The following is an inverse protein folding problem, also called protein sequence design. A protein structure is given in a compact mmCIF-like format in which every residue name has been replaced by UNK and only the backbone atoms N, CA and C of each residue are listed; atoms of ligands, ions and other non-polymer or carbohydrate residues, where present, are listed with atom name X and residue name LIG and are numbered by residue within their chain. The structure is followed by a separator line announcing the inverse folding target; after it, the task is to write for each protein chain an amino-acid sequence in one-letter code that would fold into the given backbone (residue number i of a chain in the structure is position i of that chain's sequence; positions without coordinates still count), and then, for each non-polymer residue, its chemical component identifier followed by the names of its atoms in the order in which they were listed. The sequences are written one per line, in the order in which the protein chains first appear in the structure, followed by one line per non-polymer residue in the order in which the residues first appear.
data_IF_925146752113
#
_entry.id   IF_925146752113
#
_cell.length_a   1.000
_cell.length_b   1.000
_cell.length_c   1.000
_cell.angle_alpha   90.00
_cell.angle_beta   90.00
_cell.angle_gamma   90.00
#
_symmetry.space_group_name_H-M   'P 1'
#
loop_
_entity.id
_entity.type
_entity.pdbx_description
1 polymer ?
#
# COMPACT_ATOMS: atom_id res chain seq x y z
N UNK A 1 17.08 21.29 -7.25
CA UNK A 1 16.21 21.22 -7.76
C UNK A 1 15.89 21.49 -9.29
N UNK A 2 16.59 21.76 -10.07
CA UNK A 2 16.51 21.76 -11.29
C UNK A 2 16.65 20.98 -12.00
N UNK A 3 16.05 19.21 -11.37
CA UNK A 3 15.61 18.18 -11.91
C UNK A 3 14.53 17.79 -11.71
N UNK A 4 13.47 18.28 -10.53
CA UNK A 4 12.45 17.55 -10.51
C UNK A 4 11.48 18.42 -11.68
N UNK A 5 10.17 17.38 -11.77
CA UNK A 5 9.52 18.08 -12.90
C UNK A 5 8.46 17.50 -11.89
N UNK A 6 7.69 18.61 -12.51
CA UNK A 6 6.39 18.96 -11.85
C UNK A 6 4.82 18.88 -12.65
N UNK A 7 4.57 17.30 -12.61
CA UNK A 7 3.16 17.07 -13.80
C UNK A 7 2.43 17.37 -13.57
N UNK A 8 1.68 17.91 -12.00
CA UNK A 8 0.12 18.60 -11.60
C UNK A 8 0.70 19.21 -10.62
N UNK A 9 -0.36 20.59 -10.85
CA UNK A 9 -0.38 22.05 -9.63
C UNK A 9 1.10 21.71 -9.34
N UNK A 10 1.79 22.22 -10.00
CA UNK A 10 3.41 22.81 -9.98
C UNK A 10 3.96 23.58 -8.88
N UNK A 11 3.14 24.89 -8.90
CA UNK A 11 3.53 25.70 -7.58
C UNK A 11 2.82 25.48 -6.24
N UNK A 12 1.83 24.69 -6.22
CA UNK A 12 1.88 23.87 -4.71
C UNK A 12 2.69 23.19 -4.40
N UNK A 13 3.26 21.77 -5.57
CA UNK A 13 4.05 21.04 -5.22
C UNK A 13 5.53 21.47 -5.01
N UNK A 14 6.01 22.90 -5.57
CA UNK A 14 7.03 23.95 -5.42
C UNK A 14 6.90 24.40 -3.63
N UNK A 15 5.32 24.54 -3.38
CA UNK A 15 5.17 25.41 -2.15
C UNK A 15 5.61 24.32 -0.70
N UNK A 16 5.34 23.06 -1.19
CA UNK A 16 5.34 21.81 -0.28
C UNK A 16 6.67 21.45 -0.29
N UNK A 17 7.27 21.65 -1.22
CA UNK A 17 8.59 21.52 -1.35
C UNK A 17 9.58 21.67 0.03
N UNK A 18 9.27 23.17 -0.63
CA UNK A 18 10.15 24.39 -0.05
C UNK A 18 9.51 24.51 1.56
N UNK A 19 8.59 24.13 1.64
CA UNK A 19 8.39 24.11 3.39
C UNK A 19 8.93 22.88 4.51
N UNK A 20 9.05 21.86 3.35
CA UNK A 20 9.91 20.85 4.15
C UNK A 20 11.02 20.81 3.69
N UNK A 21 11.92 21.84 2.98
CA UNK A 21 13.33 21.51 2.83
C UNK A 21 14.35 21.33 3.80
N UNK A 22 13.91 22.18 4.70
CA UNK A 22 14.77 22.43 6.00
C UNK A 22 14.56 21.49 7.39
N UNK A 23 13.26 20.72 7.05
CA UNK A 23 12.15 20.29 7.96
C UNK A 23 12.81 18.69 7.93
N UNK A 24 13.03 18.03 9.46
CA UNK A 24 12.79 16.74 9.95
C UNK A 24 11.66 16.13 8.78
N UNK A 25 12.20 15.09 8.26
CA UNK A 25 11.30 13.76 7.14
C UNK A 25 11.05 12.78 8.02
N UNK A 26 9.83 12.37 7.98
CA UNK A 26 9.82 10.87 8.53
C UNK A 26 9.28 9.61 7.48
N UNK A 27 9.84 8.65 7.35
CA UNK A 27 8.82 7.58 6.19
C UNK A 27 8.13 6.67 7.13
N UNK A 28 6.85 6.52 7.03
CA UNK A 28 6.10 5.77 7.33
C UNK A 28 5.84 4.28 6.23
N UNK A 29 5.75 3.63 6.23
CA UNK A 29 5.22 2.51 5.80
C UNK A 29 4.39 1.15 6.11
N UNK A 30 3.00 1.34 5.81
CA UNK A 30 2.08 0.74 6.16
C UNK A 30 2.16 -0.51 5.53
N UNK A 31 2.35 -1.73 6.31
CA UNK A 31 1.88 -2.76 5.51
C UNK A 31 0.79 -3.65 5.75
N UNK A 32 0.09 -4.28 4.76
CA UNK A 32 -0.81 -5.01 4.63
C UNK A 32 -1.14 -6.12 3.92
N UNK A 33 -2.04 -7.16 4.17
CA UNK A 33 -2.46 -8.51 3.75
C UNK A 33 -3.42 -8.56 2.60
N UNK A 34 -4.25 -8.78 1.55
CA UNK A 34 -5.75 -8.94 1.03
C UNK A 34 -5.79 -10.94 0.37
N UNK A 35 -6.40 -11.29 0.57
CA UNK A 35 -6.62 -12.30 -0.01
C UNK A 35 -6.79 -12.28 -1.65
N UNK A 36 -7.22 -10.58 -1.80
CA UNK A 36 -7.68 -10.68 -3.32
C UNK A 36 -6.60 -11.04 -4.29
N UNK A 37 -5.28 -10.81 -3.31
CA UNK A 37 -3.62 -10.53 -3.92
C UNK A 37 -3.76 -12.72 -4.87
N UNK A 38 -4.17 -13.32 -3.59
CA UNK A 38 -4.04 -15.01 -4.05
C UNK A 38 -5.25 -15.30 -5.22
N UNK A 39 -5.93 -14.57 -5.92
CA UNK A 39 -6.43 -14.60 -7.29
C UNK A 39 -5.15 -14.74 -8.50
N UNK A 40 -5.38 -15.92 -9.09
CA UNK A 40 -4.56 -15.95 -10.18
C UNK A 40 -4.62 -14.62 -11.32
N UNK A 41 -2.98 -14.54 -11.62
CA UNK A 41 -3.27 -13.09 -12.59
C UNK A 41 -3.46 -12.18 -11.55
N UNK A 42 -4.05 -11.66 -10.71
CA UNK A 42 -4.08 -9.92 -10.04
C UNK A 42 -2.54 -9.88 -9.33
N UNK A 43 -2.15 -10.11 -9.10
CA UNK A 43 -0.90 -9.73 -8.32
C UNK A 43 0.63 -10.56 -8.53
N UNK A 44 1.97 -9.79 -9.37
CA UNK A 44 2.43 -10.30 -9.59
C UNK A 44 3.62 -10.07 -8.50
N UNK A 45 3.74 -9.61 -7.35
CA UNK A 45 4.07 -9.29 -6.01
C UNK A 45 4.83 -9.90 -5.66
N UNK A 46 5.46 -11.39 -6.11
CA UNK A 46 5.06 -12.47 -5.46
C UNK A 46 5.64 -13.56 -6.50
N UNK A 47 6.05 -14.73 -6.27
CA UNK A 47 5.92 -15.96 -7.24
C UNK A 47 5.27 -16.31 -7.65
N UNK A 48 4.74 -16.66 -6.82
CA UNK A 48 3.04 -17.43 -6.91
C UNK A 48 1.91 -16.49 -6.18
N UNK A 49 0.56 -17.11 -6.20
CA UNK A 49 -0.10 -16.06 -5.87
C UNK A 49 -0.24 -16.02 -4.29
N UNK A 50 -0.32 -17.06 -3.43
CA UNK A 50 0.58 -17.78 -2.28
C UNK A 50 1.53 -16.23 -1.82
N UNK A 51 1.90 -16.53 -1.97
CA UNK A 51 4.12 -15.69 -1.61
C UNK A 51 3.41 -14.46 -1.68
N UNK A 52 2.18 -14.01 -2.34
CA UNK A 52 2.07 -12.55 -2.29
C UNK A 52 1.62 -12.31 -0.56
N UNK A 53 1.05 -13.22 -0.30
CA UNK A 53 0.97 -12.81 1.38
C UNK A 53 2.23 -12.55 1.88
N UNK A 54 2.97 -13.17 1.81
CA UNK A 54 4.27 -12.83 2.58
C UNK A 54 5.12 -11.38 2.05
N UNK A 55 5.08 -11.01 0.87
CA UNK A 55 5.81 -9.93 0.55
C UNK A 55 5.36 -9.28 1.51
N UNK A 56 4.35 -8.17 2.03
CA UNK A 56 4.40 -7.19 3.00
C UNK A 56 5.75 -7.40 3.97
N UNK A 57 5.93 -8.39 4.69
CA UNK A 57 6.49 -8.44 5.74
C UNK A 57 7.59 -8.52 5.46
N UNK A 58 8.15 -9.38 4.21
CA UNK A 58 9.47 -9.59 3.49
C UNK A 58 10.07 -7.92 3.05
N UNK A 59 9.29 -7.62 2.50
CA UNK A 59 9.52 -5.70 2.24
C UNK A 59 9.81 -4.88 3.51
N UNK A 60 9.50 -5.24 4.36
CA UNK A 60 9.64 -4.65 5.47
C UNK A 60 10.75 -5.19 5.91
N UNK A 61 11.14 -6.54 6.12
CA UNK A 61 12.17 -6.78 6.86
C UNK A 61 13.43 -6.59 5.96
N UNK A 62 13.17 -6.57 4.55
CA UNK A 62 14.63 -5.91 3.95
C UNK A 62 14.77 -4.55 4.11
N UNK A 63 13.86 -3.60 3.87
CA UNK A 63 14.05 -2.04 4.03
C UNK A 63 14.46 -2.12 5.66
N UNK A 64 14.19 -2.91 6.86
CA UNK A 64 15.25 -2.79 7.77
C UNK A 64 16.62 -3.23 7.92
N UNK A 65 16.78 -4.45 7.89
CA UNK A 65 17.57 -5.59 7.87
C UNK A 65 18.57 -5.42 6.41
N UNK A 66 18.16 -4.95 5.00
CA UNK A 66 19.01 -5.61 4.00
C UNK A 66 18.87 -6.83 3.09
N UNK A 67 17.98 -7.79 3.91
CA UNK A 67 17.55 -9.15 3.84
C UNK A 67 15.96 -9.59 4.20
N UNK A 68 16.00 -10.52 3.66
CA UNK A 68 14.19 -11.47 4.30
C UNK A 68 14.43 -12.00 5.54
N UNK A 69 13.71 -12.15 6.34
CA UNK A 69 14.10 -12.75 7.61
C UNK A 69 12.68 -14.17 7.42
N UNK A 70 11.27 -13.79 6.84
CA UNK A 70 10.50 -14.37 6.72
C UNK A 70 10.24 -15.21 5.60
N UNK A 71 11.44 -15.40 4.59
CA UNK A 71 11.49 -16.16 3.46
C UNK A 71 12.85 -16.14 3.46
N UNK A 72 13.30 -17.42 2.68
CA UNK A 72 15.00 -17.42 2.44
C UNK A 72 15.32 -16.58 1.07
N UNK A 73 14.26 -15.97 0.67
CA UNK A 73 14.54 -15.51 -0.70
C UNK A 73 14.37 -13.70 -0.99
N UNK A 74 14.19 -12.83 -1.52
CA UNK A 74 13.79 -11.92 -1.71
C UNK A 74 12.44 -11.90 -3.02
N UNK A 75 11.35 -11.92 -2.30
CA UNK A 75 10.37 -11.47 -3.43
C UNK A 75 10.45 -10.53 -4.69
N UNK A 76 10.40 -11.53 -5.49
CA UNK A 76 10.89 -11.04 -7.31
C UNK A 76 9.07 -11.29 -7.89
N UNK A 77 9.28 -10.46 -8.93
CA UNK A 77 8.15 -10.76 -10.05
C UNK A 77 8.72 -11.97 -10.74
N UNK A 78 7.32 -13.09 -11.19
CA UNK A 78 7.63 -13.63 -11.68
C UNK A 78 8.81 -13.94 -12.91
N UNK A 79 9.02 -12.74 -13.23
CA UNK A 79 10.59 -12.20 -14.57
C UNK A 79 11.36 -12.00 -13.71
N UNK A 80 12.16 -11.91 -12.44
CA UNK A 80 12.88 -11.89 -11.86
C UNK A 80 13.10 -10.39 -11.42
N UNK A 81 12.13 -9.12 -11.06
CA UNK A 81 12.26 -8.13 -11.09
C UNK A 81 11.97 -7.88 -9.44
N UNK A 82 13.28 -7.18 -9.01
CA UNK A 82 13.22 -7.45 -8.11
C UNK A 82 12.30 -6.03 -6.81
N UNK A 83 11.95 -5.96 -5.55
CA UNK A 83 10.66 -5.07 -4.70
C UNK A 83 11.49 -3.81 -4.86
N UNK A 84 10.39 -2.73 -5.20
CA UNK A 84 10.72 -1.25 -5.22
C UNK A 84 11.33 -1.11 -3.75
N UNK A 85 11.33 -1.83 -2.69
CA UNK A 85 11.75 -1.45 -2.00
C UNK A 85 13.52 -1.51 -1.61
N UNK A 86 14.03 -2.31 -2.39
CA UNK A 86 15.19 -1.80 -2.77
C UNK A 86 15.61 -0.35 -3.02
N UNK A 87 14.82 0.43 -3.99
CA UNK A 87 15.03 1.66 -4.02
C UNK A 87 14.16 2.67 -2.53
N UNK A 88 13.50 2.37 -2.07
CA UNK A 88 13.03 2.71 -0.73
C UNK A 88 14.27 2.96 0.14
N UNK A 89 14.40 1.36 0.66
CA UNK A 89 16.15 1.64 1.16
C UNK A 89 17.17 2.50 0.77
N UNK A 90 17.56 2.47 -0.25
CA UNK A 90 18.23 3.45 -1.06
C UNK A 90 18.61 4.70 -0.77
N UNK A 91 16.79 4.60 -0.78
CA UNK A 91 16.71 6.38 -0.72
C UNK A 91 16.97 6.76 0.76
N UNK A 92 16.08 6.46 1.78
CA UNK A 92 16.30 6.49 2.92
C UNK A 92 18.02 6.74 3.72
N UNK A 93 18.80 5.66 3.57
CA UNK A 93 19.71 5.39 3.69
C UNK A 93 20.88 6.41 3.28
N UNK A 94 20.62 6.86 1.72
CA UNK A 94 21.57 8.44 1.47
C UNK A 94 20.98 9.61 1.39
N UNK A 95 19.78 9.72 1.91
CA UNK A 95 19.32 11.07 3.02
C UNK A 95 18.99 10.77 4.48
N UNK A 96 19.40 9.85 5.03
CA UNK A 96 19.58 9.56 6.56
C UNK A 96 17.45 10.46 6.63
N UNK A 97 17.20 9.72 6.47
CA UNK A 97 15.46 9.58 6.29
C UNK A 97 15.30 8.58 7.74
N UNK A 98 14.79 8.52 8.92
CA UNK A 98 14.26 7.90 9.80
C UNK A 98 12.95 7.53 8.97
N UNK A 99 12.61 6.22 9.63
CA UNK A 99 11.70 5.49 9.26
C UNK A 99 10.83 4.04 9.91
N UNK A 100 9.60 4.65 9.74
CA UNK A 100 9.18 3.37 10.53
C UNK A 100 7.97 2.61 10.14
N UNK A 101 7.76 1.24 10.48
CA UNK A 101 6.63 0.54 9.60
C UNK A 101 5.65 0.53 10.55
N UNK A 102 4.52 0.31 10.33
CA UNK A 102 3.31 0.59 10.69
C UNK A 102 2.75 -1.06 9.62
N UNK A 103 2.13 -2.60 11.01
CA UNK A 103 0.69 -3.24 10.41
C UNK A 103 -0.14 -2.75 10.54
N UNK A 104 -0.82 -2.72 9.62
CA UNK A 104 -2.11 -2.45 9.49
C UNK A 104 -3.35 -3.61 9.04
N UNK A 105 -2.51 -4.97 9.06
CA UNK A 105 -3.20 -6.26 8.74
C UNK A 105 -2.34 -7.10 7.78
N UNK A 106 -0.73 -7.53 7.95
CA UNK A 106 -0.18 -8.61 7.38
C UNK A 106 -0.48 -9.79 7.56
N UNK A 107 -0.36 -10.63 6.74
CA UNK A 107 -0.36 -11.97 7.02
C UNK A 107 0.36 -12.51 7.40
N UNK A 108 1.61 -12.15 7.57
CA UNK A 108 3.14 -12.86 8.27
C UNK A 108 3.18 -11.81 9.13
N UNK A 109 3.71 -11.97 10.46
CA UNK A 109 4.37 -10.72 11.49
C UNK A 109 5.61 -10.38 10.54
N UNK A 110 6.09 -8.98 10.67
CA UNK A 110 7.07 -8.93 10.11
C UNK A 110 8.37 -8.83 11.20
N UNK A 111 9.55 -9.90 11.34
CA UNK A 111 10.92 -9.84 12.12
C UNK A 111 11.33 -8.53 12.19
N UNK A 112 10.56 -7.32 12.30
CA UNK A 112 11.49 -6.23 12.62
C UNK A 112 10.90 -5.60 13.89
N UNK A 113 11.39 -4.42 14.90
CA UNK A 113 10.52 -3.32 15.57
C UNK A 113 9.66 -2.68 14.45
N UNK A 114 8.41 -2.99 14.68
CA UNK A 114 7.02 -2.02 14.58
C UNK A 114 5.99 -1.73 14.90
N UNK A 115 4.98 -0.68 14.65
CA UNK A 115 3.88 -0.53 15.49
C UNK A 115 2.54 -1.29 14.59
N UNK A 116 2.15 -1.91 15.35
CA UNK A 116 0.84 -2.95 15.41
C UNK A 116 -0.49 -1.91 15.58
N UNK A 117 -1.37 -1.24 14.30
CA UNK A 117 -2.63 -1.26 14.58
C UNK A 117 -3.61 -2.44 15.58
N UNK A 118 -4.32 -1.51 16.09
CA UNK A 118 -4.80 -2.81 17.25
C UNK A 118 -5.90 -3.76 16.40
N UNK A 119 -6.83 -2.91 15.40
CA UNK A 119 -7.77 -4.06 14.88
C UNK A 119 -7.20 -4.09 13.81
N UNK A 120 -5.96 -4.14 13.41
CA UNK A 120 -5.15 -4.90 12.17
C UNK A 120 -5.77 -6.10 11.62
N UNK A 121 -6.55 -6.69 10.48
CA UNK A 121 -6.92 -7.69 10.21
C UNK A 121 -6.23 -8.14 8.69
N UNK A 122 -5.82 -9.04 8.08
CA UNK A 122 -6.07 -9.45 7.08
C UNK A 122 -7.24 -9.26 6.19
N UNK A 123 -6.97 -8.35 5.14
CA UNK A 123 -8.36 -8.36 3.80
C UNK A 123 -8.70 -9.33 3.15
N UNK A 124 -9.71 -9.81 2.93
CA UNK A 124 -10.58 -10.78 2.25
C UNK A 124 -10.29 -10.62 1.38
N UNK A 125 -11.12 -11.43 0.51
CA UNK A 125 -11.15 -11.69 -1.45
C UNK A 125 -12.62 -10.47 -1.77
N UNK A 126 -11.93 -9.64 -1.96
CA UNK A 126 -13.16 -8.52 -2.56
C UNK A 126 -14.26 -8.70 -3.27
N UNK A 127 -14.08 -9.75 -4.48
CA UNK A 127 -14.82 -10.02 -5.44
C UNK A 127 -16.09 -11.47 -4.39
N UNK A 128 -16.22 -11.17 -2.95
CA UNK A 128 -16.66 -11.53 -2.44
C UNK A 128 -17.78 -10.85 -1.53
N UNK A 129 -18.05 -9.59 -1.71
CA UNK A 129 -18.09 -8.50 -1.17
C UNK A 129 -17.71 -7.71 0.28
N UNK A 130 -17.24 -8.37 1.04
CA UNK A 130 -16.63 -8.10 2.14
C UNK A 130 -15.31 -8.02 2.49
N UNK A 131 -14.72 -6.91 1.87
CA UNK A 131 -12.94 -6.57 1.83
C UNK A 131 -12.56 -6.72 3.48
N UNK A 132 -13.06 -5.65 4.34
CA UNK A 132 -12.76 -6.18 5.49
C UNK A 132 -14.12 -6.12 6.50
N UNK A 133 -14.10 -6.39 7.34
CA UNK A 133 -15.40 -6.14 8.59
C UNK A 133 -15.90 -4.54 9.10
N UNK A 134 -17.42 -4.11 8.61
CA UNK A 134 -17.37 -2.28 9.08
C UNK A 134 -16.04 -2.14 10.34
N UNK A 135 -16.78 -2.77 11.38
CA UNK A 135 -15.99 -2.52 12.51
C UNK A 135 -14.15 -2.43 12.51
N UNK A 136 -14.38 -3.12 11.67
CA UNK A 136 -12.62 -3.26 11.37
C UNK A 136 -12.06 -2.18 10.50
N UNK A 137 -12.83 -2.09 9.74
CA UNK A 137 -11.97 -0.61 8.75
C UNK A 137 -12.55 0.62 9.61
N UNK A 138 -13.56 0.82 10.55
CA UNK A 138 -13.74 2.17 11.20
C UNK A 138 -12.75 2.31 12.09
N UNK A 139 -12.66 0.87 13.00
CA UNK A 139 -11.53 1.20 14.03
C UNK A 139 -10.03 1.60 13.60
N UNK A 140 -9.80 0.54 12.40
CA UNK A 140 -8.07 1.09 11.94
C UNK A 140 -8.16 2.01 11.29
N UNK A 141 -9.29 2.56 11.15
CA UNK A 141 -9.29 4.87 10.09
C UNK A 141 -9.23 5.30 11.80
N UNK A 142 -9.90 5.60 12.72
CA UNK A 142 -9.57 6.01 13.63
C UNK A 142 -8.27 5.79 14.75
N UNK A 143 -8.40 4.42 14.61
CA UNK A 143 -6.58 4.16 14.92
C UNK A 143 -5.40 4.71 14.29
N UNK A 144 -5.44 4.42 13.16
CA UNK A 144 -4.45 5.53 12.43
C UNK A 144 -4.57 7.16 12.17
N UNK A 145 -5.69 7.52 12.46
CA UNK A 145 -5.89 9.07 12.77
C UNK A 145 -4.99 9.40 13.93
N UNK A 146 -5.39 8.53 15.17
CA UNK A 146 -4.96 8.87 16.37
C UNK A 146 -3.00 8.67 16.41
N UNK A 147 -2.72 7.98 15.59
CA UNK A 147 -1.26 7.20 15.06
C UNK A 147 -0.33 8.82 14.39
N UNK A 148 -1.07 9.06 13.00
CA UNK A 148 -0.81 10.23 12.55
C UNK A 148 -0.97 12.13 13.51
N UNK A 149 -2.08 11.86 14.32
CA UNK A 149 -1.64 13.06 15.30
C UNK A 149 -0.34 13.14 16.15
N UNK A 150 -0.07 11.77 16.50
CA UNK A 150 1.12 11.82 17.30
C UNK A 150 2.50 11.69 16.31
N UNK A 151 2.40 11.12 14.82
CA UNK A 151 3.65 11.56 14.06
C UNK A 151 3.72 12.73 13.63
N UNK A 152 2.70 13.21 13.43
CA UNK A 152 2.99 14.99 12.90
C UNK A 152 3.72 16.12 13.78
N UNK A 153 3.89 15.26 15.16
CA UNK A 153 4.42 16.18 16.18
C UNK A 153 6.02 15.97 15.43
N UNK A 154 6.18 14.80 15.09
CA UNK A 154 8.02 14.20 15.19
C UNK A 154 8.35 15.03 14.05
N UNK A 155 8.05 15.23 12.63
CA UNK A 155 8.17 16.04 11.40
C UNK A 155 7.52 16.79 10.76
N UNK A 156 8.42 17.45 10.02
CA UNK A 156 7.52 18.75 9.56
C UNK A 156 7.10 17.96 7.82
N UNK A 157 7.87 16.92 7.63
CA UNK A 157 7.71 16.18 6.63
C UNK A 157 7.12 14.77 6.70
N UNK A 158 5.76 14.17 6.50
CA UNK A 158 5.32 12.67 6.11
C UNK A 158 5.57 12.24 4.87
N UNK A 159 6.41 11.28 5.02
CA UNK A 159 6.67 10.01 3.62
C UNK A 159 5.64 8.90 3.87
N UNK A 160 4.57 8.67 3.26
CA UNK A 160 3.32 7.55 3.20
C UNK A 160 4.16 6.67 2.04
N UNK A 161 4.32 5.55 2.40
CA UNK A 161 4.56 4.11 1.49
C UNK A 161 3.50 3.05 2.01
N UNK A 162 3.27 2.21 1.25
CA UNK A 162 2.71 1.12 1.61
C UNK A 162 3.12 0.11 0.63
N UNK A 163 3.00 -1.22 1.15
CA UNK A 163 3.49 -2.59 0.62
C UNK A 163 2.11 -3.38 0.81
N UNK A 164 1.06 -3.49 -0.38
CA UNK A 164 -0.29 -4.35 -0.20
C UNK A 164 -0.73 -4.77 -1.60
N UNK A 165 0.15 -6.18 -1.78
CA UNK A 165 -0.47 -7.18 -3.04
C UNK A 165 -1.89 -6.57 -2.70
N UNK A 166 -2.15 -6.82 -4.27
CA UNK A 166 -3.62 -6.67 -4.94
C UNK A 166 -3.98 -5.20 -4.21
N UNK A 167 -3.17 -4.47 -3.92
CA UNK A 167 -3.61 -2.79 -3.54
C UNK A 167 -3.97 -1.93 -4.45
N UNK A 168 -3.99 -2.03 -5.73
CA UNK A 168 -4.18 -1.32 -6.84
C UNK A 168 -5.54 -1.87 -7.16
N UNK A 169 -6.08 -2.96 -7.05
CA UNK A 169 -7.71 -3.97 -7.40
C UNK A 169 -8.39 -3.33 -6.11
N UNK A 170 -7.77 -3.31 -4.61
CA UNK A 170 -8.90 -2.42 -4.15
C UNK A 170 -8.90 -1.30 -4.08
N UNK A 171 -8.20 -0.39 -4.06
CA UNK A 171 -7.89 0.79 -4.77
C UNK A 171 -9.18 0.95 -5.87
N UNK A 172 -8.86 0.24 -7.08
CA UNK A 172 -10.41 0.76 -8.10
C UNK A 172 -11.86 0.30 -7.24
N UNK A 173 -11.95 -0.77 -6.56
CA UNK A 173 -12.71 -0.85 -5.86
C UNK A 173 -13.15 0.32 -4.69
N UNK A 174 -12.57 1.01 -4.50
CA UNK A 174 -12.98 1.67 -3.58
C UNK A 174 -13.13 2.96 -4.48
N UNK A 175 -12.29 3.49 -5.53
CA UNK A 175 -12.59 4.62 -6.55
C UNK A 175 -13.96 4.54 -6.86
N UNK A 176 -14.21 3.40 -7.61
CA UNK A 176 -15.44 3.05 -8.40
C UNK A 176 -16.57 2.96 -7.45
N UNK A 177 -16.52 2.06 -6.45
CA UNK A 177 -17.55 2.26 -4.94
C UNK A 177 -17.90 3.54 -4.86
N UNK A 178 -16.93 4.69 -4.50
CA UNK A 178 -17.18 6.01 -4.76
C UNK A 178 -18.01 6.97 -5.11
N UNK A 179 -17.87 6.41 -6.91
CA UNK A 179 -18.35 6.97 -8.01
C UNK A 179 -17.75 7.22 -9.01
N UNK A 180 -16.39 7.08 -8.71
CA UNK A 180 -15.00 7.87 -9.64
C UNK A 180 -15.49 7.11 -10.82
N UNK A 181 -15.03 7.70 -12.15
CA UNK A 181 -15.00 7.14 -13.30
C UNK A 181 -13.25 6.32 -13.47
N UNK A 182 -13.31 5.19 -12.52
CA UNK A 182 -11.75 4.62 -12.06
C UNK A 182 -11.14 3.29 -13.12
N UNK A 183 -12.59 3.46 -13.88
CA UNK A 183 -12.55 1.85 -14.79
C UNK A 183 -10.88 2.13 -15.76
N UNK A 184 -9.91 1.08 -15.95
CA UNK A 184 -9.00 0.95 -16.49
C UNK A 184 -7.83 1.89 -15.87
N UNK A 185 -7.64 3.10 -15.22
CA UNK A 185 -6.59 4.06 -14.52
C UNK A 185 -5.97 3.54 -14.04
N UNK A 186 -6.72 2.66 -12.72
CA UNK A 186 -4.95 1.55 -11.50
C UNK A 186 -4.11 1.11 -12.51
N UNK A 187 -3.30 1.47 -11.92
CA UNK A 187 -1.72 0.56 -12.25
C UNK A 187 -1.70 -0.72 -12.43
N UNK A 188 -0.95 -1.43 -12.41
CA UNK A 188 -0.48 -2.80 -12.16
C UNK A 188 1.67 -3.05 -11.52
N UNK A 189 1.50 -4.01 -10.79
CA UNK A 189 2.76 -3.76 -10.72
C UNK A 189 3.72 -4.75 -11.42
N UNK A 190 2.96 -5.43 -12.42
CA UNK A 190 3.41 -6.21 -13.89
C UNK A 190 3.62 -5.21 -14.89
N UNK A 191 4.58 -5.25 -15.94
CA UNK A 191 4.30 -4.54 -17.32
C UNK A 191 2.91 -4.80 -17.85
N UNK A 192 2.54 -5.83 -18.08
CA UNK A 192 1.10 -6.45 -18.46
C UNK A 192 0.18 -5.68 -17.26
N UNK A 193 -0.88 -4.99 -17.44
CA UNK A 193 -1.92 -5.00 -16.44
C UNK A 193 -3.26 -5.92 -16.90
N UNK A 194 -3.38 -6.53 -16.06
CA UNK A 194 -5.03 -7.49 -15.54
C UNK A 194 -5.86 -6.72 -15.90
N UNK A 195 -6.40 -5.95 -16.90
CA UNK A 195 -6.94 -4.66 -16.29
C UNK A 195 -8.73 -5.83 -16.17
N UNK A 196 -8.98 -6.29 -17.19
CA UNK A 196 -10.20 -6.72 -17.41
C UNK A 196 -10.46 -7.93 -15.64
N UNK A 197 -9.86 -8.63 -15.76
CA UNK A 197 -9.41 -9.46 -14.60
C UNK A 197 -10.03 -8.41 -13.34
N UNK A 198 -9.11 -7.51 -12.98
CA UNK A 198 -9.42 -6.50 -11.92
C UNK A 198 -11.30 -5.49 -12.14
N UNK A 199 -11.26 -5.70 -12.93
CA UNK A 199 -12.54 -5.17 -13.31
C UNK A 199 -13.91 -6.27 -12.90
N UNK A 200 -13.56 -7.08 -13.27
CA UNK A 200 -14.95 -8.36 -13.08
C UNK A 200 -14.79 -8.60 -11.68
N UNK A 201 -13.28 -9.06 -10.79
CA UNK A 201 -13.48 -8.89 -9.67
C UNK A 201 -13.90 -7.40 -8.89
N UNK A 202 -13.91 -6.47 -9.24
CA UNK A 202 -14.32 -5.14 -8.56
C UNK A 202 -16.17 -5.33 -8.57
N UNK A 203 -16.25 -5.12 -10.08
CA UNK A 203 -17.98 -5.62 -10.23
C UNK A 203 -18.11 -6.43 -9.48
N UNK A 204 -18.15 -7.78 -9.45
CA UNK A 204 -18.52 -9.35 -8.78
C UNK A 204 -18.64 -8.36 -7.01
N UNK A 205 -17.74 -7.84 -6.34
CA UNK A 205 -17.71 -7.65 -5.09
C UNK A 205 -19.17 -6.09 -4.83
N UNK A 206 -18.77 -5.20 -5.88
CA UNK A 206 -19.88 -3.86 -5.67
C UNK A 206 -21.31 -4.44 -6.00
N UNK A 207 -21.62 -5.66 -6.79
CA UNK A 207 -22.76 -5.82 -6.97
C UNK A 207 -23.06 -6.62 -6.13
N UNK A 208 -22.21 -7.39 -5.04
CA UNK A 208 -23.04 -7.78 -3.82
C UNK A 208 -22.76 -6.75 -2.78
N UNK A 209 -22.83 -5.48 -2.42
CA UNK A 209 -22.70 -4.12 -1.53
C UNK A 209 -24.08 -4.32 -1.68
N UNK A 210 -24.64 -3.67 -1.10
CA UNK A 210 -26.15 -3.21 -0.89
C UNK A 210 -26.31 -1.97 -0.63
N UNK A 211 -25.22 -1.24 -0.72
CA UNK A 211 -24.95 0.37 -0.54
C UNK A 211 -23.92 1.22 -0.97
N UNK A 212 -23.96 1.29 -2.63
CA UNK A 212 -23.46 2.14 -3.41
C UNK A 212 -23.94 3.55 -3.26
N UNK A 213 -23.03 4.31 -2.62
CA UNK A 213 -23.49 6.06 -3.26
C UNK A 213 -23.50 6.19 -4.43
N UNK A 214 -24.78 6.96 -4.59
CA UNK A 214 -25.13 7.36 -5.68
C UNK A 214 -23.98 8.17 -6.43
N UNK A 215 -24.38 7.71 -7.95
CA UNK A 215 -23.09 8.20 -8.99
C UNK A 215 -22.84 10.01 -8.98
N UNK A 216 -22.82 10.26 -7.65
CA UNK A 216 -22.12 12.10 -7.34
C UNK A 216 -21.61 11.48 -6.18
N UNK A 217 -20.21 11.57 -6.13
CA UNK A 217 -18.86 12.26 -5.34
C UNK A 217 -19.51 13.57 -4.73
#
# INVERSE_FOLDING_TARGET
MAHLIYAYRGDEARRILSSARDGRALGVYFIGSTKTSTIPGVSVAGATPELTLYTPAVDAEYLFYGRPLSLDRMPVTPEGIPTPALITRAALNSSNIPSIVVNAGSYVEPKIPHVDLPSRVVGERIDFGRALPYDAARSLFEESRVLADELARLAELIILGESIPGGTTTALGILVGLGYEAWGMVSSAAPENPRKLKQEIVKRGLGRSSDLPSRDP
#
